data_IF_413908998631
#
_entry.id   IF_413908998631
#
_cell.length_a   1.000
_cell.length_b   1.000
_cell.length_c   1.000
_cell.angle_alpha   90.00
_cell.angle_beta   90.00
_cell.angle_gamma   90.00
#
_symmetry.space_group_name_H-M   'P 1'
#
loop_
_entity.id
_entity.type
_entity.pdbx_description
1 polymer ?
#
# COMPACT_ATOMS: atom_id res chain seq x y z
N UNK A 1 -5.77 -9.48 12.19
CA UNK A 1 -5.03 -8.01 11.40
C UNK A 1 -5.41 -8.20 9.65
N UNK A 2 -5.84 -7.98 8.66
CA UNK A 2 -6.30 -8.03 7.50
C UNK A 2 -4.73 -7.55 6.68
N UNK A 3 -4.11 -7.63 5.51
CA UNK A 3 -3.51 -7.45 5.05
C UNK A 3 -3.63 -6.12 4.56
N UNK A 4 -4.93 -5.71 4.22
CA UNK A 4 -5.54 -4.27 3.80
C UNK A 4 -5.06 -3.31 5.06
N UNK A 5 -5.30 -3.71 6.51
CA UNK A 5 -4.75 -2.64 7.66
C UNK A 5 -3.48 -2.86 7.34
N UNK A 6 -2.63 -3.70 7.48
CA UNK A 6 -1.75 -3.57 7.53
C UNK A 6 -0.29 -3.19 6.43
N UNK A 7 -0.89 -3.04 5.27
CA UNK A 7 -0.29 -2.31 4.12
C UNK A 7 -0.81 -0.76 4.50
N UNK A 8 -1.67 -0.72 5.07
CA UNK A 8 -2.28 0.77 5.47
C UNK A 8 -1.48 1.51 6.61
N UNK A 9 -0.66 0.59 7.81
CA UNK A 9 -0.23 0.56 8.31
C UNK A 9 1.31 1.24 7.79
N UNK A 10 1.56 0.28 7.29
CA UNK A 10 3.15 0.44 6.59
C UNK A 10 3.37 1.38 5.29
N UNK A 11 2.22 1.88 5.11
CA UNK A 11 2.30 3.43 4.23
C UNK A 11 2.15 4.75 5.47
N UNK A 12 2.38 4.34 6.82
CA UNK A 12 2.18 5.03 8.02
C UNK A 12 1.02 5.57 7.92
N UNK A 13 -0.48 5.03 7.88
CA UNK A 13 -1.55 4.93 8.21
C UNK A 13 -2.10 6.16 7.19
N UNK A 14 -3.90 5.55 7.33
CA UNK A 14 -4.69 6.54 6.44
C UNK A 14 -4.72 7.53 6.28
N UNK A 15 -3.65 8.96 7.43
CA UNK A 15 -3.68 10.27 6.56
C UNK A 15 -2.71 10.32 5.85
N UNK A 16 -1.76 9.32 6.12
CA UNK A 16 -0.34 9.57 5.33
C UNK A 16 -0.56 9.42 3.49
N UNK A 17 -2.01 8.64 3.28
CA UNK A 17 -2.34 8.27 1.30
C UNK A 17 -3.11 9.16 1.09
N UNK A 18 -3.24 9.97 0.02
CA UNK A 18 -3.51 10.69 -1.05
C UNK A 18 -4.45 9.76 -2.06
N UNK A 19 -3.95 8.97 -2.87
CA UNK A 19 -4.32 8.27 -4.07
C UNK A 19 -3.92 6.89 -3.53
N UNK A 20 -5.26 6.02 -3.99
CA UNK A 20 -4.77 4.24 -3.82
C UNK A 20 -5.32 3.89 -4.87
N UNK A 21 -4.34 3.68 -6.11
CA UNK A 21 -4.96 3.10 -7.20
C UNK A 21 -4.29 1.86 -7.80
N UNK A 22 -5.24 0.76 -8.13
CA UNK A 22 -4.68 -0.69 -7.87
C UNK A 22 -4.44 -0.81 -9.67
N UNK A 23 -3.71 -1.63 -9.80
CA UNK A 23 -3.23 -2.28 -11.07
C UNK A 23 -3.69 -3.50 -11.13
N UNK A 24 -3.14 -4.69 -12.31
CA UNK A 24 -3.37 -5.78 -12.27
C UNK A 24 -2.27 -6.12 -11.14
N UNK A 25 -1.09 -6.11 -10.70
CA UNK A 25 -0.06 -6.78 -9.75
C UNK A 25 0.23 -5.97 -8.79
N UNK A 26 -0.26 -4.87 -9.08
CA UNK A 26 0.17 -3.66 -7.30
C UNK A 26 -0.39 -2.97 -7.21
N UNK A 27 -0.45 -2.16 -6.10
CA UNK A 27 -1.56 -1.24 -5.30
C UNK A 27 0.05 0.44 -6.07
N UNK A 28 -0.84 1.08 -6.47
CA UNK A 28 -0.36 2.54 -6.54
C UNK A 28 -0.57 3.62 -5.83
N UNK A 29 0.14 4.14 -4.99
CA UNK A 29 -0.40 4.13 -3.39
C UNK A 29 0.57 5.64 -3.85
N UNK A 30 -0.30 7.29 -3.38
CA UNK A 30 0.41 8.47 -3.86
C UNK A 30 0.14 8.87 -2.00
N UNK A 31 1.54 9.44 -1.60
CA UNK A 31 1.42 9.84 -0.03
C UNK A 31 2.02 10.79 -0.09
N UNK A 32 1.65 11.41 1.49
CA UNK A 32 1.55 12.65 2.28
C UNK A 32 3.73 12.99 2.31
N UNK A 33 4.17 11.92 3.08
CA UNK A 33 5.61 11.91 3.88
C UNK A 33 5.59 10.36 3.71
N UNK A 34 6.99 10.20 2.65
CA UNK A 34 7.44 9.21 2.56
C UNK A 34 8.35 8.71 3.77
N UNK A 35 8.67 9.27 4.64
CA UNK A 35 9.77 8.97 5.73
C UNK A 35 8.86 8.41 6.48
N UNK A 36 7.09 8.26 6.52
CA UNK A 36 6.24 7.55 7.24
C UNK A 36 6.04 5.86 6.81
N UNK A 37 6.54 5.30 5.75
CA UNK A 37 6.31 4.64 4.67
C UNK A 37 7.39 3.93 4.91
N UNK A 38 7.13 2.52 5.29
CA UNK A 38 7.75 1.12 6.29
C UNK A 38 8.03 0.25 5.46
N UNK A 39 8.57 0.30 4.18
CA UNK A 39 9.07 -0.62 3.02
C UNK A 39 9.09 -1.78 4.05
N UNK A 40 10.01 -2.71 5.17
CA UNK A 40 10.26 -3.64 5.94
C UNK A 40 8.40 -4.04 5.96
N UNK A 41 7.34 -3.83 6.88
CA UNK A 41 5.95 -3.58 7.08
C UNK A 41 5.48 -4.26 5.77
N UNK A 42 5.57 -3.43 4.66
CA UNK A 42 4.89 -3.67 3.54
C UNK A 42 5.71 -4.74 3.13
N UNK A 43 6.92 -5.35 2.93
CA UNK A 43 7.51 -6.76 2.63
C UNK A 43 7.07 -7.87 3.23
N UNK A 44 6.41 -7.69 4.68
CA UNK A 44 6.16 -8.93 5.68
C UNK A 44 4.62 -8.86 5.35
N UNK A 45 3.69 -8.44 4.74
CA UNK A 45 2.36 -8.16 4.50
C UNK A 45 2.63 -9.53 3.79
N UNK A 46 3.43 -9.52 2.78
CA UNK A 46 3.33 -10.81 1.75
C UNK A 46 3.41 -9.88 0.21
N UNK A 47 4.24 -8.97 0.21
CA UNK A 47 4.52 -8.09 -1.38
C UNK A 47 5.32 -8.98 -1.42
N UNK A 48 5.93 -8.81 -3.27
CA UNK A 48 7.15 -9.25 -3.54
C UNK A 48 8.03 -8.37 -3.85
N UNK A 49 7.18 -6.83 -3.50
CA UNK A 49 8.36 -5.77 -3.90
C UNK A 49 7.83 -4.52 -3.20
N UNK A 50 8.60 -3.65 -2.75
CA UNK A 50 8.27 -2.24 -2.68
C UNK A 50 8.73 -1.00 -3.65
N UNK A 51 8.24 -0.51 -4.58
CA UNK A 51 9.01 0.23 -5.17
C UNK A 51 8.67 1.91 -4.99
N UNK A 52 9.25 3.08 -4.66
CA UNK A 52 9.73 4.99 -4.41
C UNK A 52 9.73 4.88 -5.52
N UNK A 53 9.11 6.30 -5.78
CA UNK A 53 9.09 7.40 -6.93
C UNK A 53 8.83 8.62 -6.27
N UNK A 54 9.53 9.34 -6.04
CA UNK A 54 8.66 11.01 -5.38
C UNK A 54 8.00 10.99 -4.30
N UNK A 55 6.37 10.45 -4.26
CA UNK A 55 5.87 10.76 -3.44
C UNK A 55 4.93 9.37 -3.83
N UNK A 56 5.22 8.19 -4.97
CA UNK A 56 4.50 6.99 -5.12
C UNK A 56 5.16 6.39 -4.47
N UNK A 57 4.46 5.16 -3.95
CA UNK A 57 5.06 3.89 -3.58
C UNK A 57 4.11 3.28 -4.24
N UNK A 58 4.91 2.11 -4.76
CA UNK A 58 3.96 0.48 -5.27
C UNK A 58 4.76 -0.17 -5.05
N UNK A 59 3.21 -1.05 -4.37
CA UNK A 59 3.15 -2.58 -3.56
C UNK A 59 2.96 -3.68 -4.62
N UNK A 60 3.53 -4.49 -4.69
CA UNK A 60 3.51 -5.47 -5.74
C UNK A 60 3.09 -6.52 -4.98
N UNK A 61 1.82 -7.00 -5.42
CA UNK A 61 1.19 -7.99 -4.31
C UNK A 61 0.62 -8.95 -5.24
N UNK A 62 1.03 -8.94 -6.27
CA UNK A 62 0.33 -10.16 -7.43
C UNK A 62 -1.07 -10.06 -7.35
N UNK A 63 -1.76 -10.92 -9.03
CA UNK A 63 -3.30 -10.57 -8.66
C UNK A 63 -4.41 -10.09 -8.13
N UNK A 64 -3.94 -10.15 -6.64
CA UNK A 64 -4.88 -9.67 -5.38
C UNK A 64 -5.13 -8.49 -5.08
N UNK A 65 -4.48 -7.23 -6.26
CA UNK A 65 -4.27 -5.97 -6.08
C UNK A 65 -5.44 -5.31 -6.12
N UNK A 66 -6.18 -5.90 -6.64
CA UNK A 66 -7.98 -5.28 -7.07
C UNK A 66 -8.50 -5.72 -5.50
N UNK A 67 -8.45 -7.00 -5.55
CA UNK A 67 -9.03 -6.85 -4.20
C UNK A 67 -8.65 -6.22 -2.81
N UNK A 68 -7.68 -5.89 -2.61
CA UNK A 68 -6.48 -5.46 -1.48
C UNK A 68 -7.27 -3.88 -1.49
N UNK A 69 -7.41 -3.44 -2.74
CA UNK A 69 -7.58 -2.23 -3.18
C UNK A 69 -9.40 -1.85 -2.94
N UNK A 70 -10.05 -2.73 -2.44
CA UNK A 70 -10.99 -2.62 -2.49
C UNK A 70 -11.52 -3.17 -0.72
N UNK A 71 -10.68 -3.79 -0.27
CA UNK A 71 -10.73 -3.73 1.21
C UNK A 71 -10.02 -2.75 2.38
N UNK A 72 -9.15 -2.03 1.10
CA UNK A 72 -8.20 -0.54 2.19
C UNK A 72 -9.31 0.49 1.89
N UNK A 73 -9.89 0.09 1.34
CA UNK A 73 -10.92 1.89 0.84
C UNK A 73 -12.67 1.22 1.81
N UNK A 74 -12.68 0.11 2.20
CA UNK A 74 -13.81 -0.10 3.47
C UNK A 74 -13.24 -0.04 4.56
N UNK A 75 -11.45 0.18 4.51
CA UNK A 75 -11.02 0.44 6.29
C UNK A 75 -11.47 1.94 6.58
N UNK A 76 -12.66 2.04 7.66
CA UNK A 76 -13.06 3.39 7.95
C UNK A 76 -11.85 3.91 8.74
#
# INVERSE_FOLDING_TARGET
MSIAADIVAGLGGRDNITDLEPCITRLRVEVVDQEKVDERALRATGAFGVVRSGRVVQVVVGPVADTLATEIAELD
#
